data_IF_453009346081
#
_entry.id   IF_453009346081
#
_cell.length_a   1.000
_cell.length_b   1.000
_cell.length_c   1.000
_cell.angle_alpha   90.00
_cell.angle_beta   90.00
_cell.angle_gamma   90.00
#
_symmetry.space_group_name_H-M   'P 1'
#
loop_
_entity.id
_entity.type
_entity.pdbx_description
1 polymer ?
#
# COMPACT_ATOMS: atom_id res chain seq x y z
N UNK A 1 -5.28 -7.16 -10.88
CA UNK A 1 -5.29 -7.09 -9.70
C UNK A 1 -4.04 -7.08 -8.61
N UNK A 2 -3.19 -6.79 -8.93
CA UNK A 2 -1.90 -6.64 -7.99
C UNK A 2 -1.35 -4.85 -8.63
N UNK A 3 -0.92 -4.70 -7.35
CA UNK A 3 -0.24 -3.09 -7.10
C UNK A 3 -0.81 -2.30 -5.94
N UNK A 4 -1.08 -1.86 -4.92
CA UNK A 4 -1.16 -1.55 -4.06
C UNK A 4 -2.44 -0.94 -3.36
N UNK A 5 -3.35 -0.54 -4.70
CA UNK A 5 -4.48 -0.02 -3.89
C UNK A 5 -5.83 -0.94 -4.22
N UNK A 6 -6.20 -1.13 -5.75
CA UNK A 6 -6.58 -1.91 -6.21
C UNK A 6 -7.09 -2.90 -5.52
N UNK A 7 -6.37 -3.67 -5.37
CA UNK A 7 -6.55 -5.29 -3.99
C UNK A 7 -7.20 -5.00 -3.38
N UNK A 8 -6.64 -4.00 -2.42
CA UNK A 8 -6.89 -3.88 -0.75
C UNK A 8 -8.32 -3.05 -1.14
N UNK A 9 -8.12 -2.36 -2.12
CA UNK A 9 -9.89 -1.67 -2.07
C UNK A 9 -10.80 -2.40 -2.16
N UNK A 10 -10.83 -3.28 -3.45
CA UNK A 10 -11.47 -4.25 -3.93
C UNK A 10 -11.45 -5.62 -2.78
N UNK A 11 -10.69 -5.62 -2.13
CA UNK A 11 -11.06 -7.22 -1.09
C UNK A 11 -11.94 -6.27 0.29
N UNK A 12 -11.58 -4.55 0.83
CA UNK A 12 -12.36 -4.47 1.66
C UNK A 12 -13.70 -3.60 1.21
N UNK A 13 -14.01 -3.44 -0.09
CA UNK A 13 -15.15 -3.14 -0.62
C UNK A 13 -15.83 -4.49 -0.36
N UNK A 14 -15.72 -6.20 -1.10
CA UNK A 14 -16.26 -6.94 -1.08
C UNK A 14 -16.78 -7.36 0.26
N UNK A 15 -15.64 -7.02 1.42
CA UNK A 15 -16.51 -7.49 2.73
C UNK A 15 -16.92 -6.62 3.53
N UNK A 16 -16.21 -5.47 3.62
CA UNK A 16 -16.82 -4.41 4.67
C UNK A 16 -17.86 -3.81 4.17
N UNK A 17 -17.89 -3.09 2.61
CA UNK A 17 -19.30 -2.23 2.11
C UNK A 17 -20.58 -2.80 2.70
N UNK A 18 -20.62 -4.30 2.73
CA UNK A 18 -21.97 -4.96 2.52
C UNK A 18 -22.05 -5.23 3.84
N UNK A 19 -21.26 -5.66 5.02
CA UNK A 19 -21.05 -5.05 6.06
C UNK A 19 -21.43 -4.17 7.40
N UNK A 20 -21.17 -2.88 6.73
CA UNK A 20 -21.45 -1.42 6.85
C UNK A 20 -22.48 -1.18 6.80
N UNK A 21 -23.36 -1.60 5.59
CA UNK A 21 -24.81 -1.23 4.98
C UNK A 21 -25.78 -2.08 5.95
N UNK A 22 -25.42 -3.36 5.94
CA UNK A 22 -25.86 -4.15 6.85
C UNK A 22 -26.25 -3.53 8.02
N UNK A 23 -25.35 -2.59 8.99
CA UNK A 23 -25.27 -2.13 10.01
C UNK A 23 -25.99 -0.52 9.88
N UNK A 24 -26.48 -0.39 8.89
CA UNK A 24 -27.43 0.90 8.77
C UNK A 24 -26.37 2.17 8.43
N UNK A 25 -24.62 1.76 8.05
CA UNK A 25 -24.26 2.75 7.70
C UNK A 25 -24.68 4.05 6.50
N UNK A 26 -24.07 5.23 6.76
CA UNK A 26 -24.20 5.71 5.36
C UNK A 26 -23.26 5.65 4.60
N UNK A 27 -23.97 5.64 3.11
CA UNK A 27 -23.07 4.81 2.55
C UNK A 27 -21.74 5.60 1.58
N UNK A 28 -22.04 7.04 1.92
CA UNK A 28 -20.90 7.85 1.57
C UNK A 28 -19.90 8.22 2.28
N UNK A 29 -19.95 7.82 3.52
CA UNK A 29 -18.94 7.27 4.78
C UNK A 29 -18.47 6.46 4.04
N UNK A 30 -19.15 5.29 4.26
CA UNK A 30 -18.73 3.56 4.02
C UNK A 30 -17.61 3.76 2.40
N UNK A 31 -18.02 4.40 1.53
CA UNK A 31 -17.90 4.32 0.41
C UNK A 31 -16.20 5.27 0.28
N UNK A 32 -16.31 6.31 0.99
CA UNK A 32 -15.00 7.20 1.23
C UNK A 32 -13.98 6.77 2.16
N UNK A 33 -14.52 6.07 3.09
CA UNK A 33 -13.47 5.26 3.79
C UNK A 33 -12.74 4.23 3.47
N UNK A 34 -13.67 3.65 2.91
CA UNK A 34 -13.14 1.73 1.82
C UNK A 34 -12.14 2.49 0.75
N UNK A 35 -12.43 3.49 0.05
CA UNK A 35 -11.51 4.53 -1.50
C UNK A 35 -10.21 5.04 -0.44
N UNK A 36 -10.64 5.90 0.73
CA UNK A 36 -9.20 6.53 1.18
C UNK A 36 -8.43 5.64 1.65
N UNK A 37 -8.84 4.58 2.79
CA UNK A 37 -8.62 3.39 2.85
C UNK A 37 -7.51 2.90 2.03
N UNK A 38 -7.96 2.74 0.68
CA UNK A 38 -7.27 1.74 -0.33
C UNK A 38 -6.09 2.47 -0.87
N UNK A 39 -6.41 3.76 -1.28
CA UNK A 39 -5.12 4.32 -1.79
C UNK A 39 -3.68 4.52 -0.53
N UNK A 40 -3.94 4.60 0.70
CA UNK A 40 -2.86 4.79 1.87
C UNK A 40 -2.29 3.32 1.50
N UNK A 41 -2.50 2.23 0.79
CA UNK A 41 -1.52 1.40 0.69
C UNK A 41 -0.34 1.48 -0.48
N UNK A 42 -0.51 2.63 -1.11
CA UNK A 42 0.65 2.74 -2.16
C UNK A 42 1.90 3.81 -1.11
N UNK A 43 1.20 4.24 -0.04
CA UNK A 43 2.12 6.15 0.82
C UNK A 43 2.61 5.06 1.79
N UNK A 44 2.03 4.24 2.63
CA UNK A 44 2.45 3.38 3.62
C UNK A 44 3.44 3.28 3.20
N UNK A 45 4.61 2.72 3.37
CA UNK A 45 5.60 1.27 3.07
C UNK A 45 5.21 -0.01 3.64
N UNK A 46 5.50 -1.13 2.60
CA UNK A 46 6.19 -1.10 1.69
C UNK A 46 5.57 -1.18 0.23
N UNK A 47 6.18 0.11 -0.74
CA UNK A 47 5.40 0.39 -1.79
C UNK A 47 6.17 0.27 -3.06
N UNK A 48 5.89 -0.44 -4.14
CA UNK A 48 6.25 -0.72 -5.46
C UNK A 48 6.79 0.41 -5.98
N UNK A 49 5.72 1.32 -6.28
CA UNK A 49 5.70 2.59 -7.14
C UNK A 49 6.91 3.30 -6.21
N UNK A 50 7.12 3.22 -4.78
CA UNK A 50 8.76 4.25 -4.79
C UNK A 50 9.75 3.40 -4.65
N UNK A 51 9.82 1.87 -4.90
CA UNK A 51 10.98 1.47 -4.85
C UNK A 51 11.41 1.48 -6.51
N UNK A 52 10.12 1.42 -7.73
CA UNK A 52 10.81 2.06 -8.99
C UNK A 52 10.71 3.51 -9.05
N UNK A 53 10.44 4.37 -8.32
CA UNK A 53 11.04 5.69 -8.62
C UNK A 53 12.61 5.69 -7.99
N UNK A 54 12.85 5.04 -6.83
CA UNK A 54 14.21 4.85 -6.24
C UNK A 54 15.47 4.65 -7.69
N UNK A 55 14.46 3.43 -7.92
CA UNK A 55 15.76 2.78 -8.78
C UNK A 55 15.87 3.47 -9.77
N UNK A 56 14.43 4.59 -10.55
CA UNK A 56 15.22 5.15 -11.70
C UNK A 56 15.77 6.60 -11.17
N UNK A 57 15.43 7.02 -10.10
CA UNK A 57 16.44 8.28 -9.55
C UNK A 57 17.45 7.96 -8.86
N UNK A 58 18.25 7.10 -8.68
CA UNK A 58 19.22 6.58 -8.15
C UNK A 58 19.25 6.84 -6.59
N UNK A 59 18.21 7.02 -6.09
CA UNK A 59 18.02 7.65 -4.69
C UNK A 59 17.87 6.14 -3.64
N UNK A 60 18.49 5.78 -2.34
CA UNK A 60 18.42 4.53 -1.44
C UNK A 60 17.18 4.64 -1.47
N UNK A 61 15.85 3.58 -1.28
CA UNK A 61 14.95 3.12 -1.06
C UNK A 61 14.41 3.44 0.37
N UNK A 62 15.27 3.12 1.08
CA UNK A 62 15.01 3.23 2.78
C UNK A 62 14.50 4.79 3.01
N UNK A 63 15.60 5.61 2.31
CA UNK A 63 15.13 7.30 2.74
C UNK A 63 14.05 7.46 1.93
N UNK A 64 13.52 6.87 1.19
CA UNK A 64 12.33 7.27 0.21
C UNK A 64 10.94 7.03 1.52
N UNK A 65 11.40 5.32 1.40
CA UNK A 65 10.19 4.88 2.40
C UNK A 65 10.11 5.21 3.96
N UNK A 66 11.15 5.79 4.38
CA UNK A 66 11.29 7.11 6.18
C UNK A 66 10.56 7.74 5.66
N UNK A 67 10.78 8.93 4.50
CA UNK A 67 10.15 9.94 3.76
C UNK A 67 8.53 9.88 3.43
N UNK A 68 8.49 8.66 3.33
CA UNK A 68 6.50 8.18 2.84
C UNK A 68 6.07 8.31 3.94
N UNK A 69 7.11 7.46 5.18
CA UNK A 69 6.09 6.92 6.18
C UNK A 69 5.40 7.97 6.67
N UNK A 70 6.37 9.15 7.29
CA UNK A 70 5.46 9.83 8.06
C UNK A 70 4.43 10.80 7.72
N UNK A 71 4.59 11.19 5.58
CA UNK A 71 3.17 12.19 5.09
C UNK A 71 1.93 10.69 5.32
N UNK A 72 1.94 9.75 4.99
CA UNK A 72 1.59 8.80 5.11
C UNK A 72 0.84 8.17 6.17
N UNK A 73 1.39 8.10 7.51
CA UNK A 73 0.63 8.34 8.83
C UNK A 73 0.28 9.66 9.46
N UNK A 74 0.13 10.87 8.68
CA UNK A 74 -0.35 12.49 9.06
C UNK A 74 -1.92 11.67 8.47
N UNK A 75 -1.85 11.48 6.56
CA UNK A 75 -2.98 11.16 6.29
C UNK A 75 -3.99 10.43 6.88
N UNK A 76 -3.36 9.32 7.52
CA UNK A 76 -3.80 8.32 7.74
C UNK A 76 -4.92 8.83 9.15
N UNK A 77 -4.33 9.59 10.18
CA UNK A 77 -4.68 9.95 10.87
C UNK A 77 -5.57 11.00 10.98
N UNK A 78 -5.06 11.72 9.90
CA UNK A 78 -6.25 12.95 9.60
C UNK A 78 -7.79 12.15 9.26
N UNK A 79 -7.75 11.20 8.37
CA UNK A 79 -8.58 10.23 7.64
C UNK A 79 -9.47 9.50 9.10
N UNK A 80 -8.60 8.99 10.15
CA UNK A 80 -9.69 8.64 11.37
C UNK A 80 -10.09 9.82 12.28
N UNK A 81 -8.78 11.08 12.78
CA UNK A 81 -9.85 12.14 12.85
C UNK A 81 -11.48 12.49 12.87
N UNK A 82 -11.19 12.75 11.05
CA UNK A 82 -12.64 13.41 10.31
C UNK A 82 -13.79 12.32 10.19
N UNK A 83 -13.66 11.10 10.24
CA UNK A 83 -14.74 9.61 10.42
C UNK A 83 -15.21 10.04 11.88
N UNK A 84 -14.13 10.15 12.60
CA UNK A 84 -14.53 9.87 13.91
C UNK A 84 -15.40 11.19 14.34
N UNK A 85 -14.68 12.32 14.62
CA UNK A 85 -15.61 13.69 14.93
C UNK A 85 -16.64 13.47 13.58
N UNK A 86 -16.51 13.21 12.46
CA UNK A 86 -17.89 12.77 11.27
C UNK A 86 -19.27 12.22 12.07
N UNK A 87 -18.58 10.97 13.01
CA UNK A 87 -19.71 10.17 13.30
C UNK A 87 -20.22 10.26 14.79
N UNK A 88 -18.96 11.39 15.23
CA UNK A 88 -19.60 11.70 16.67
C UNK A 88 -20.17 12.78 16.78
N UNK A 89 -20.51 13.62 15.73
CA UNK A 89 -21.53 15.26 15.34
C UNK A 89 -22.96 14.78 14.84
N UNK A 90 -22.90 13.37 14.15
CA UNK A 90 -23.68 12.83 13.27
C UNK A 90 -23.75 11.79 13.61
N UNK A 91 -24.10 10.51 14.36
CA UNK A 91 -24.37 9.23 15.08
C UNK A 91 -25.08 8.39 13.92
N UNK A 92 -26.03 8.65 13.22
CA UNK A 92 -26.82 8.15 12.18
C UNK A 92 -25.76 8.37 10.79
N UNK A 93 -24.35 8.14 10.37
CA UNK A 93 -23.47 8.32 9.82
C UNK A 93 -22.36 6.86 9.81
N UNK A 94 -22.80 6.91 11.08
CA UNK A 94 -21.94 5.59 11.64
C UNK A 94 -22.16 4.70 13.02
N UNK A 95 -23.76 4.18 12.94
CA UNK A 95 -24.53 3.66 13.72
C UNK A 95 -23.55 2.16 14.67
N UNK A 96 -23.89 2.86 16.60
CA UNK A 96 -22.66 1.85 17.00
C UNK A 96 -23.32 0.44 17.01
N UNK A 97 -22.06 -0.34 16.81
CA UNK A 97 -23.08 -1.78 17.05
C UNK A 97 -23.47 -2.38 17.89
N UNK A 98 -24.70 -3.00 18.17
CA UNK A 98 -25.50 -3.32 19.38
C UNK A 98 -24.59 -4.26 20.06
N UNK A 99 -25.23 -4.46 21.18
CA UNK A 99 -24.44 -4.46 22.48
C UNK A 99 -24.67 -5.87 22.24
N UNK A 100 -25.01 -6.68 21.72
CA UNK A 100 -25.26 -8.35 21.52
C UNK A 100 -24.48 -8.42 20.65
N UNK A 101 -24.03 -8.17 19.78
CA UNK A 101 -23.00 -8.19 18.53
C UNK A 101 -21.37 -7.73 19.07
N UNK A 102 -21.20 -7.16 20.29
CA UNK A 102 -20.16 -6.55 20.64
C UNK A 102 -19.27 -7.82 20.65
N UNK A 103 -17.84 -7.81 20.18
CA UNK A 103 -17.16 -8.83 20.16
C UNK A 103 -16.69 -8.46 21.67
N UNK A 104 -16.64 -9.87 22.49
CA UNK A 104 -15.84 -9.68 23.79
C UNK A 104 -14.05 -9.78 23.59
N UNK A 105 -12.82 -8.89 24.11
CA UNK A 105 -12.11 -8.74 24.43
C UNK A 105 -11.34 -9.49 23.82
N UNK A 106 -11.38 -10.73 24.88
CA UNK A 106 -10.74 -12.32 24.58
C UNK A 106 -10.66 -12.69 23.38
N UNK A 107 -11.73 -12.54 22.65
CA UNK A 107 -12.45 -12.57 21.35
C UNK A 107 -11.22 -12.08 20.09
N UNK A 108 -11.61 -10.44 20.49
CA UNK A 108 -10.55 -9.72 19.84
C UNK A 108 -9.32 -10.04 19.96
N UNK A 109 -8.59 -10.22 21.11
CA UNK A 109 -6.76 -10.48 20.97
C UNK A 109 -6.50 -11.75 20.23
N UNK A 110 -7.91 -13.17 20.44
CA UNK A 110 -7.65 -13.93 19.71
C UNK A 110 -7.63 -13.95 17.75
N UNK A 111 -8.10 -13.04 17.76
CA UNK A 111 -8.85 -12.52 16.13
C UNK A 111 -6.71 -11.95 15.62
N UNK A 112 -6.25 -11.01 16.68
CA UNK A 112 -4.78 -10.43 16.72
C UNK A 112 -4.25 -11.32 16.31
N UNK A 113 -4.13 -12.23 17.24
CA UNK A 113 -3.20 -13.37 16.85
C UNK A 113 -2.50 -14.58 15.43
N UNK A 114 -4.12 -13.95 15.06
CA UNK A 114 -4.18 -14.33 13.49
C UNK A 114 -3.03 -13.52 12.33
N UNK A 115 -2.86 -12.28 12.60
CA UNK A 115 -2.48 -11.04 12.42
C UNK A 115 -0.51 -10.74 12.49
N UNK A 116 -0.46 -11.31 13.89
CA UNK A 116 0.89 -11.68 14.33
C UNK A 116 2.27 -11.53 13.37
N UNK A 117 1.75 -12.63 12.64
CA UNK A 117 2.85 -13.35 11.22
C UNK A 117 2.81 -12.93 10.15
N UNK A 118 1.84 -11.65 9.73
CA UNK A 118 2.30 -10.82 8.48
C UNK A 118 2.45 -9.03 9.43
N UNK A 119 2.42 -9.53 10.50
CA UNK A 119 3.01 -8.13 11.19
C UNK A 119 4.79 -8.36 11.47
N UNK A 120 5.17 -9.58 11.96
CA UNK A 120 6.15 -9.93 12.50
C UNK A 120 7.16 -9.56 10.58
N UNK A 121 6.43 -10.06 9.91
CA UNK A 121 7.21 -10.18 8.40
C UNK A 121 7.41 -8.68 7.39
N UNK A 122 6.45 -8.04 8.04
CA UNK A 122 6.39 -6.62 7.85
C UNK A 122 7.64 -6.05 8.19
N UNK A 123 7.82 -5.85 9.80
CA UNK A 123 8.26 -5.10 10.46
C UNK A 123 10.21 -5.73 10.07
N UNK A 124 10.25 -7.17 9.81
CA UNK A 124 11.64 -8.22 9.95
C UNK A 124 12.03 -7.23 8.23
N UNK A 125 11.00 -7.03 7.30
CA UNK A 125 11.68 -6.58 5.78
C UNK A 125 11.72 -4.80 6.04
N UNK A 126 11.01 -4.20 6.46
CA UNK A 126 11.18 -2.40 6.62
C UNK A 126 12.30 -2.82 7.85
N UNK A 127 12.34 -3.30 8.85
CA UNK A 127 13.54 -3.38 9.62
C UNK A 127 15.30 -3.46 9.76
N UNK A 128 14.69 -4.82 8.35
CA UNK A 128 16.45 -5.06 7.92
C UNK A 128 16.82 -3.38 6.53
N UNK A 129 15.57 -3.46 5.89
CA UNK A 129 15.89 -1.85 4.87
C UNK A 129 16.41 -0.41 5.40
N UNK A 130 15.51 -0.59 6.95
CA UNK A 130 15.89 1.00 7.75
C UNK A 130 17.07 0.36 8.69
N UNK A 131 17.56 -0.54 9.25
CA UNK A 131 18.85 -0.35 9.66
C UNK A 131 19.97 -0.94 9.00
N UNK A 132 19.65 -0.42 7.48
CA UNK A 132 20.71 -1.17 6.57
C UNK A 132 21.44 -2.75 6.21
N UNK A 133 20.45 -3.41 7.38
CA UNK A 133 21.25 -4.78 7.79
C UNK A 133 20.97 -5.67 5.64
N UNK A 134 20.10 -5.59 5.44
CA UNK A 134 19.63 -5.89 3.78
C UNK A 134 19.05 -4.62 2.65
N UNK A 135 19.76 -4.77 1.75
CA UNK A 135 19.43 -4.49 0.81
C UNK A 135 17.87 -4.93 0.22
N UNK A 136 17.05 -3.78 -0.61
CA UNK A 136 15.98 -4.21 -0.85
C UNK A 136 15.56 -4.90 -1.54
N UNK A 137 16.59 -5.88 -1.99
CA UNK A 137 16.14 -7.00 -3.17
C UNK A 137 16.38 -8.41 -1.98
N UNK A 138 17.28 -8.37 -0.99
CA UNK A 138 17.66 -9.00 0.05
C UNK A 138 16.70 -9.37 0.90
N UNK A 139 16.26 -7.81 1.13
CA UNK A 139 14.60 -7.97 2.03
C UNK A 139 13.34 -8.06 1.05
N UNK A 140 13.14 -8.33 -0.09
CA UNK A 140 12.30 -8.80 -0.86
C UNK A 140 12.67 -10.57 -1.00
N UNK A 141 13.84 -11.00 -1.16
CA UNK A 141 13.57 -12.53 -1.21
C UNK A 141 12.93 -12.95 0.34
N UNK A 142 14.09 -12.54 1.31
CA UNK A 142 13.52 -12.87 2.84
C UNK A 142 11.63 -12.20 3.26
N UNK A 143 11.18 -11.19 2.49
CA UNK A 143 9.78 -11.00 2.48
C UNK A 143 8.89 -12.20 1.26
N UNK A 144 9.36 -12.44 0.37
CA UNK A 144 8.92 -13.60 -0.41
C UNK A 144 8.96 -15.04 0.29
N UNK A 145 9.87 -15.48 0.84
CA UNK A 145 10.24 -16.27 1.75
C UNK A 145 9.17 -16.48 3.18
N UNK A 146 9.06 -15.38 3.63
CA UNK A 146 7.95 -15.48 4.36
C UNK A 146 6.69 -15.33 4.37
N UNK A 147 6.40 -14.62 3.30
CA UNK A 147 5.24 -14.82 2.74
C UNK A 147 4.79 -16.33 2.49
N UNK A 148 5.50 -17.01 1.77
CA UNK A 148 5.51 -18.49 1.88
C UNK A 148 4.95 -19.08 2.69
N UNK A 149 5.74 -19.32 4.00
CA UNK A 149 5.75 -19.52 5.53
C UNK A 149 3.97 -18.91 5.95
N UNK A 150 3.78 -17.80 5.84
CA UNK A 150 2.73 -17.59 6.20
C UNK A 150 1.45 -18.06 5.57
N UNK A 151 1.58 -18.59 4.06
CA UNK A 151 0.56 -19.19 3.31
C UNK A 151 0.61 -20.44 3.85
N UNK A 152 1.88 -21.23 3.80
CA UNK A 152 1.72 -22.70 4.64
C UNK A 152 1.08 -22.71 5.87
N UNK A 153 1.36 -21.97 6.70
CA UNK A 153 1.10 -21.88 8.51
C UNK A 153 -0.52 -21.62 8.46
N UNK A 154 -1.26 -20.64 7.77
CA UNK A 154 -2.55 -20.62 7.59
C UNK A 154 -2.96 -21.71 6.27
N UNK A 155 -2.52 -22.42 6.00
CA UNK A 155 -3.13 -23.81 4.79
C UNK A 155 -3.81 -23.09 3.74
N UNK A 156 -3.44 -22.25 3.42
CA UNK A 156 -3.48 -21.72 2.41
C UNK A 156 -2.80 -21.55 0.99
N UNK A 157 -1.54 -22.50 1.13
CA UNK A 157 -0.86 -22.85 -0.31
C UNK A 157 -2.14 -23.97 -0.90
N UNK A 158 -1.77 -23.30 -1.90
CA UNK A 158 -2.56 -24.07 -3.41
C UNK A 158 -1.79 -23.68 -4.65
N UNK A 159 -1.71 -24.92 -5.57
CA UNK A 159 -0.88 -24.33 -7.25
C UNK A 159 -1.73 -23.57 -7.50
N UNK A 160 -2.97 -23.18 -7.19
CA UNK A 160 -3.66 -21.89 -8.15
C UNK A 160 -3.37 -20.70 -7.30
N UNK A 161 -2.94 -20.25 -6.50
CA UNK A 161 -2.69 -19.57 -5.17
C UNK A 161 -1.20 -18.85 -6.03
N UNK A 162 -0.14 -19.78 -5.81
CA UNK A 162 1.70 -19.82 -6.92
C UNK A 162 1.12 -19.33 -8.06
N UNK A 163 0.39 -19.55 -8.71
CA UNK A 163 0.08 -19.67 -10.59
C UNK A 163 -0.39 -18.35 -9.98
N UNK A 164 -1.39 -17.95 -9.86
CA UNK A 164 -1.84 -16.73 -9.84
C UNK A 164 -0.90 -15.52 -9.40
N UNK A 165 -0.18 -15.17 -8.07
CA UNK A 165 0.96 -14.52 -7.66
C UNK A 165 2.23 -14.47 -8.30
N UNK A 166 2.56 -15.80 -9.20
CA UNK A 166 3.25 -15.30 -10.13
C UNK A 166 3.05 -14.78 -11.46
N UNK A 167 1.62 -14.61 -12.53
CA UNK A 167 0.95 -13.91 -13.28
C UNK A 167 0.81 -13.17 -12.67
N UNK A 168 0.59 -12.99 -11.25
CA UNK A 168 0.65 -11.13 -10.92
C UNK A 168 1.69 -10.67 -11.13
N UNK A 169 2.80 -10.99 -10.41
CA UNK A 169 4.14 -10.27 -10.64
C UNK A 169 4.61 -10.01 -11.73
N UNK A 170 4.82 -11.12 -12.35
CA UNK A 170 5.03 -10.95 -14.11
C UNK A 170 4.79 -10.01 -14.76
N UNK A 171 2.71 -9.84 -14.57
CA UNK A 171 2.27 -8.22 -15.40
C UNK A 171 2.57 -7.48 -14.95
N UNK A 172 2.25 -6.96 -13.63
CA UNK A 172 3.32 -5.51 -12.77
C UNK A 172 4.62 -5.82 -13.35
N UNK A 173 5.43 -6.00 -13.37
CA UNK A 173 6.83 -6.12 -13.68
C UNK A 173 6.83 -5.81 -15.36
N UNK A 174 6.39 -6.51 -15.85
CA UNK A 174 6.23 -6.75 -17.32
C UNK A 174 5.52 -5.19 -17.69
N UNK A 175 4.48 -4.51 -17.22
CA UNK A 175 3.93 -3.26 -17.27
C UNK A 175 5.31 -1.65 -17.10
N UNK A 176 6.04 -2.30 -15.57
CA UNK A 176 7.14 -1.73 -15.16
C UNK A 176 7.92 -1.29 -16.12
N UNK A 177 8.73 -2.73 -16.57
CA UNK A 177 9.71 -2.59 -17.73
C UNK A 177 9.07 -2.03 -18.93
N UNK A 178 7.95 -1.61 -19.42
CA UNK A 178 7.69 -1.11 -20.94
C UNK A 178 7.42 0.39 -20.15
N UNK A 179 7.27 0.98 -19.20
CA UNK A 179 7.00 2.85 -18.82
C UNK A 179 8.24 2.64 -18.74
N UNK A 180 9.76 1.51 -18.15
CA UNK A 180 10.27 2.48 -18.07
C UNK A 180 11.57 2.67 -19.36
N UNK A 181 11.17 1.64 -20.20
CA UNK A 181 11.75 1.41 -21.63
C UNK A 181 10.98 3.18 -22.45
N UNK A 182 9.83 2.72 -22.66
CA UNK A 182 9.61 4.19 -22.93
C UNK A 182 9.59 5.48 -22.90
N UNK A 183 10.14 5.53 -21.03
CA UNK A 183 10.77 6.84 -20.39
C UNK A 183 12.22 6.77 -20.92
N UNK A 184 12.72 5.70 -20.56
CA UNK A 184 14.13 5.87 -21.61
C UNK A 184 14.41 6.33 -22.66
N UNK A 185 13.72 6.08 -23.74
CA UNK A 185 13.45 6.44 -25.17
C UNK A 185 13.74 8.37 -25.13
N UNK A 186 12.05 8.28 -25.13
CA UNK A 186 11.67 9.82 -24.60
C UNK A 186 12.82 10.64 -23.89
N UNK A 187 13.56 10.32 -22.90
CA UNK A 187 14.66 11.02 -22.17
C UNK A 187 15.60 10.93 -23.18
N UNK A 188 16.01 9.72 -23.92
CA UNK A 188 17.16 10.17 -24.70
C UNK A 188 17.04 11.23 -25.80
N UNK A 189 15.99 10.94 -26.29
CA UNK A 189 15.20 11.61 -27.71
C UNK A 189 15.23 13.32 -27.11
N UNK A 190 14.70 13.43 -25.84
CA UNK A 190 14.93 14.97 -25.35
C UNK A 190 15.91 15.78 -24.51
N UNK A 191 16.89 14.62 -24.12
CA UNK A 191 17.87 15.04 -24.01
C UNK A 191 19.21 15.32 -25.43
N UNK A 192 18.76 14.38 -26.62
CA UNK A 192 19.44 14.96 -28.10
C UNK A 192 19.13 15.89 -28.51
N UNK A 193 17.88 16.34 -28.50
CA UNK A 193 17.00 17.49 -28.94
C UNK A 193 17.39 18.86 -28.51
N UNK A 194 18.26 18.77 -26.94
CA UNK A 194 18.06 19.93 -26.71
C UNK A 194 17.06 20.34 -25.60
N UNK A 195 16.24 19.45 -25.48
CA UNK A 195 14.90 19.64 -24.80
C UNK A 195 15.20 20.56 -22.92
N UNK A 196 16.46 19.31 -22.83
CA UNK A 196 17.43 19.77 -21.15
C UNK A 196 17.57 20.92 -20.99
N UNK A 197 18.39 21.71 -22.11
CA UNK A 197 18.87 23.01 -21.85
C UNK A 197 17.93 24.18 -22.43
N UNK A 198 17.08 24.26 -23.02
CA UNK A 198 15.98 24.60 -23.30
C UNK A 198 15.45 25.16 -21.59
N UNK A 199 15.21 23.74 -21.09
CA UNK A 199 14.08 24.12 -19.87
C UNK A 199 15.06 24.85 -18.88
N UNK A 200 16.15 24.33 -19.01
CA UNK A 200 17.13 25.18 -18.20
C UNK A 200 17.25 26.81 -18.41
N UNK A 201 17.30 26.77 -19.62
CA UNK A 201 17.56 28.79 -20.04
C UNK A 201 16.15 29.14 -19.35
N UNK A 202 14.76 28.80 -19.88
CA UNK A 202 13.75 29.45 -19.55
C UNK A 202 13.48 29.54 -18.16
N UNK A 203 14.20 28.36 -17.16
CA UNK A 203 14.12 28.41 -15.50
C UNK A 203 15.15 29.72 -15.27
N UNK A 204 16.46 30.00 -15.94
CA UNK A 204 17.31 30.62 -15.71
C UNK A 204 16.79 32.06 -15.85
N UNK A 205 15.66 32.27 -17.02
CA UNK A 205 15.58 33.71 -17.39
C UNK A 205 14.20 33.88 -16.72
N UNK A 206 13.43 32.87 -15.47
CA UNK A 206 12.74 33.19 -14.56
C UNK A 206 13.39 33.83 -13.39
N UNK A 207 14.46 33.82 -12.99
CA UNK A 207 15.42 34.29 -11.82
C UNK A 207 16.64 35.11 -11.32
#
# INVERSE_FOLDING_TARGET
MTGGTTPGTLSMGLIALPAMLKHNYNKDIALGCISAGGVLGIVIPPSVIMVIFASLTRLSVGRLFFGGAIPGFIIASMHIIYIGIRCAIQPHLGPAVPPKERVNLRSKLTSLKSMALPIILILLVLGSIWTGAATPIEAASVGALGAFVCAIVHRRFTRQMVSRAITGTLKLTGMVMWIVAAAACFNALYIGLGGQKLIIEIISELG
#
